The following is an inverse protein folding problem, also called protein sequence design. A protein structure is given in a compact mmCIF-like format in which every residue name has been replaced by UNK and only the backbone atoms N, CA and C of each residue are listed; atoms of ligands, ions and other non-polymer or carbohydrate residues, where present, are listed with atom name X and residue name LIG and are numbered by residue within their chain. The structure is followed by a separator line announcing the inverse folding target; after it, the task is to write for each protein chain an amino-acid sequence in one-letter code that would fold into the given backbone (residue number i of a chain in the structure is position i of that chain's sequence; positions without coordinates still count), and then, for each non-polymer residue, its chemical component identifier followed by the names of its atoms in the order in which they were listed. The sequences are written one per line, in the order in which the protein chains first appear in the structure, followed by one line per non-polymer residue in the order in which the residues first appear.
data_IF_523635892581
#
_entry.id   IF_523635892581
#
_cell.length_a   1.000
_cell.length_b   1.000
_cell.length_c   1.000
_cell.angle_alpha   90.00
_cell.angle_beta   90.00
_cell.angle_gamma   90.00
#
_symmetry.space_group_name_H-M   'P 1'
#
loop_
_entity.id
_entity.type
_entity.pdbx_description
1 polymer ?
#
# COMPACT_ATOMS: atom_id res chain seq x y z
N UNK A 1 53.86 33.57 36.62
CA UNK A 1 53.19 31.78 35.20
C UNK A 1 52.24 32.12 35.28
N UNK A 2 51.16 32.61 34.30
CA UNK A 2 49.79 32.57 33.78
C UNK A 2 49.47 31.35 33.59
N UNK A 3 48.74 30.24 34.15
CA UNK A 3 48.63 29.37 33.21
C UNK A 3 47.16 29.04 32.56
N UNK A 4 47.20 29.31 31.15
CA UNK A 4 46.08 29.67 30.08
C UNK A 4 45.28 28.12 30.32
N UNK A 5 43.89 27.67 30.27
CA UNK A 5 43.88 27.11 30.03
C UNK A 5 42.77 27.38 29.44
N UNK A 6 43.23 26.93 27.98
CA UNK A 6 42.59 26.80 26.79
C UNK A 6 41.24 25.78 26.68
N UNK A 7 40.04 26.09 27.00
CA UNK A 7 38.76 24.85 26.87
C UNK A 7 38.49 25.13 25.36
N UNK A 8 38.84 24.19 24.57
CA UNK A 8 38.38 23.77 23.70
C UNK A 8 37.03 22.79 23.61
N UNK A 9 36.15 23.86 23.15
CA UNK A 9 35.14 23.52 23.25
C UNK A 9 34.76 22.74 21.63
N UNK A 10 34.43 21.92 21.40
CA UNK A 10 34.27 20.66 20.56
C UNK A 10 32.55 20.71 20.71
N UNK A 11 32.12 21.73 19.98
CA UNK A 11 30.87 21.59 19.12
C UNK A 11 30.60 20.29 18.26
N UNK A 12 29.90 19.34 18.80
CA UNK A 12 29.89 18.83 17.62
C UNK A 12 28.60 18.59 17.23
N UNK A 13 28.63 18.89 15.67
CA UNK A 13 27.42 18.72 14.56
C UNK A 13 26.98 17.42 15.05
N UNK A 14 25.96 17.14 15.37
CA UNK A 14 25.01 16.29 15.36
C UNK A 14 24.04 16.59 14.02
N UNK A 15 24.93 15.35 13.27
CA UNK A 15 24.05 15.54 12.02
C UNK A 15 22.99 14.61 12.22
N UNK A 16 21.95 15.15 11.90
CA UNK A 16 20.41 14.65 11.90
C UNK A 16 20.28 13.80 10.72
N UNK A 17 20.97 11.60 11.16
CA UNK A 17 21.08 11.83 9.90
C UNK A 17 18.76 11.01 10.08
N UNK A 18 18.12 11.03 8.98
CA UNK A 18 16.88 10.79 9.26
C UNK A 18 16.93 9.10 8.80
N UNK A 19 17.09 8.57 10.26
CA UNK A 19 17.25 7.21 10.16
C UNK A 19 15.61 5.95 9.77
N UNK A 20 14.63 6.66 9.31
CA UNK A 20 13.47 6.15 9.01
C UNK A 20 13.93 5.48 7.28
N UNK A 21 12.54 5.26 7.50
CA UNK A 21 12.83 3.93 6.05
C UNK A 21 12.00 4.53 5.13
N UNK A 22 12.85 3.48 4.30
CA UNK A 22 12.55 4.03 2.35
C UNK A 22 12.63 2.50 1.90
N UNK A 23 11.86 2.82 0.79
CA UNK A 23 11.44 1.90 -0.09
C UNK A 23 13.31 1.34 -0.75
N UNK A 24 13.47 0.07 -0.83
CA UNK A 24 14.61 -0.66 -1.69
C UNK A 24 14.17 -1.61 -2.44
N UNK A 25 13.57 -2.46 -2.21
CA UNK A 25 12.53 -3.35 -3.81
C UNK A 25 11.31 -3.14 -3.45
N UNK A 26 10.34 -2.91 -4.88
CA UNK A 26 11.27 -2.72 -5.78
C UNK A 26 11.89 -1.49 -5.43
N UNK A 27 13.18 -1.77 -6.99
CA UNK A 27 14.25 0.02 -7.02
C UNK A 27 13.40 0.84 -7.36
N UNK A 28 13.58 2.19 -5.98
CA UNK A 28 12.73 3.02 -6.18
C UNK A 28 13.11 4.12 -7.78
N UNK A 29 12.28 5.42 -7.70
CA UNK A 29 12.57 6.19 -9.09
C UNK A 29 13.70 6.82 -8.72
N UNK A 30 14.95 7.66 -9.13
CA UNK A 30 16.24 7.95 -9.22
C UNK A 30 15.97 9.43 -9.29
N UNK A 31 15.09 10.11 -9.54
CA UNK A 31 14.55 11.50 -9.87
C UNK A 31 12.83 11.31 -9.81
N UNK A 32 12.22 12.08 -8.56
CA UNK A 32 13.06 12.44 -7.97
C UNK A 32 14.02 11.60 -6.76
N UNK A 33 14.78 11.51 -6.60
CA UNK A 33 15.92 10.68 -5.31
C UNK A 33 14.83 10.76 -4.25
N UNK A 34 14.40 9.27 -3.70
CA UNK A 34 13.22 9.28 -2.64
C UNK A 34 14.18 9.47 -1.21
N UNK A 35 12.98 9.97 -0.53
CA UNK A 35 13.65 9.96 0.95
C UNK A 35 12.87 9.27 2.22
N UNK A 36 13.75 9.12 3.29
CA UNK A 36 12.95 8.17 4.53
C UNK A 36 11.77 8.82 5.24
N UNK A 37 12.08 10.31 4.75
CA UNK A 37 10.68 11.54 5.70
C UNK A 37 9.56 11.17 4.82
N UNK A 38 8.31 11.44 6.27
CA UNK A 38 7.38 11.15 5.66
C UNK A 38 6.77 12.37 4.61
N UNK A 39 5.70 12.38 3.86
CA UNK A 39 4.64 13.20 3.18
C UNK A 39 4.33 14.76 4.27
N UNK A 40 4.63 15.66 3.87
CA UNK A 40 4.49 16.67 4.21
C UNK A 40 3.28 16.05 4.80
N UNK A 41 3.19 17.29 5.83
CA UNK A 41 1.17 17.32 6.78
C UNK A 41 0.30 18.34 5.54
N UNK A 42 0.74 19.11 4.80
CA UNK A 42 0.26 19.82 3.79
C UNK A 42 0.10 19.03 2.51
N UNK A 43 0.60 18.26 2.77
CA UNK A 43 0.96 17.15 0.89
C UNK A 43 1.36 18.01 -0.05
N UNK A 44 2.25 19.19 0.10
CA UNK A 44 2.71 19.68 -1.10
C UNK A 44 3.50 18.66 -2.27
N UNK A 45 4.33 17.79 -1.13
CA UNK A 45 4.57 16.28 -2.32
C UNK A 45 4.04 15.47 -2.36
N UNK A 46 3.15 15.48 -1.83
CA UNK A 46 1.88 14.07 -2.70
C UNK A 46 1.52 14.04 -3.57
N UNK A 47 1.74 12.99 -4.87
CA UNK A 47 2.01 11.51 -4.27
C UNK A 47 3.83 11.53 -4.32
N UNK A 48 4.05 10.60 -4.08
CA UNK A 48 5.76 10.16 -4.34
C UNK A 48 6.63 11.30 -4.25
N UNK A 49 6.61 11.67 -2.89
CA UNK A 49 7.40 12.72 -2.30
C UNK A 49 7.88 13.96 -3.42
N UNK A 50 7.21 14.80 -4.34
CA UNK A 50 7.41 15.31 -5.70
C UNK A 50 6.00 15.88 -5.86
N UNK A 51 6.02 16.95 -6.66
CA UNK A 51 5.26 17.43 -7.52
C UNK A 51 4.62 17.58 -8.91
N UNK A 52 5.19 16.30 -9.39
CA UNK A 52 4.79 15.63 -10.46
C UNK A 52 5.99 15.64 -11.73
N UNK A 53 6.92 16.75 -11.56
CA UNK A 53 7.70 16.84 -12.94
C UNK A 53 8.65 15.72 -13.63
N UNK A 54 9.22 15.67 -12.80
CA UNK A 54 10.63 14.03 -13.25
C UNK A 54 10.40 13.05 -12.24
N UNK A 55 10.44 11.84 -13.54
CA UNK A 55 9.93 11.11 -12.46
C UNK A 55 11.28 10.09 -13.68
N UNK A 56 11.75 9.63 -13.38
CA UNK A 56 13.13 9.11 -13.68
C UNK A 56 13.51 7.73 -12.85
N UNK A 57 13.57 6.42 -13.49
CA UNK A 57 14.38 5.54 -13.06
C UNK A 57 14.09 4.14 -13.44
N UNK A 58 14.84 3.30 -13.65
CA UNK A 58 14.67 1.89 -14.76
C UNK A 58 13.89 1.28 -14.02
N UNK A 59 12.79 0.40 -14.91
CA UNK A 59 11.25 0.00 -14.23
C UNK A 59 12.02 -1.30 -14.00
N UNK A 60 11.60 -1.92 -13.14
CA UNK A 60 11.64 -3.22 -12.61
C UNK A 60 10.55 -4.30 -13.58
N UNK A 61 11.13 -5.24 -13.91
CA UNK A 61 9.50 -5.74 -14.57
C UNK A 61 9.01 -6.99 -13.98
N UNK A 62 8.06 -6.98 -13.68
CA UNK A 62 7.04 -7.88 -13.27
C UNK A 62 6.27 -8.31 -13.95
N UNK A 63 6.11 -10.16 -14.33
CA UNK A 63 4.62 -10.43 -14.69
C UNK A 63 3.77 -10.96 -13.95
N UNK A 64 2.74 -10.95 -14.44
CA UNK A 64 1.46 -11.19 -13.67
C UNK A 64 1.36 -12.71 -13.28
N UNK A 65 0.81 -12.43 -12.45
CA UNK A 65 0.73 -13.51 -11.11
C UNK A 65 2.45 -14.12 -10.71
N UNK A 66 3.32 -13.20 -10.96
CA UNK A 66 4.43 -13.29 -10.30
C UNK A 66 4.34 -12.86 -8.98
N UNK A 67 5.36 -13.43 -7.54
CA UNK A 67 5.42 -13.09 -6.70
C UNK A 67 6.33 -11.98 -6.52
N UNK A 68 6.03 -10.95 -6.13
CA UNK A 68 7.65 -9.77 -6.16
C UNK A 68 8.12 -9.32 -4.49
N UNK A 69 9.48 -9.40 -4.12
CA UNK A 69 9.67 -8.53 -3.13
C UNK A 69 9.32 -7.53 -2.50
N UNK A 70 8.89 -7.28 -1.78
CA UNK A 70 9.08 -5.57 -1.02
C UNK A 70 10.37 -5.65 0.32
N UNK A 71 11.31 -4.67 -0.15
CA UNK A 71 11.99 -4.09 0.92
C UNK A 71 12.84 -3.17 1.23
N UNK A 72 12.95 -2.74 2.48
CA UNK A 72 13.29 -1.26 2.81
C UNK A 72 15.06 -1.32 3.39
N UNK A 73 15.30 0.11 3.58
CA UNK A 73 16.28 0.35 4.23
C UNK A 73 15.73 1.43 5.40
N UNK A 74 16.67 1.31 6.24
CA UNK A 74 16.24 2.28 7.64
C UNK A 74 16.67 1.60 8.91
N UNK A 75 15.89 2.38 10.24
CA UNK A 75 16.07 1.67 11.33
C UNK A 75 15.54 2.05 12.28
N UNK A 76 14.48 3.46 11.95
CA UNK A 76 13.22 4.13 12.36
C UNK A 76 12.14 3.55 11.95
N UNK A 77 11.85 2.48 12.56
CA UNK A 77 10.75 1.74 12.41
C UNK A 77 9.42 1.98 13.15
N UNK A 78 9.63 2.61 14.28
CA UNK A 78 8.61 2.88 15.37
C UNK A 78 7.24 1.88 15.75
N UNK A 79 7.89 0.91 16.09
CA UNK A 79 7.46 0.15 16.36
C UNK A 79 6.15 -0.82 15.13
N UNK A 80 7.04 -0.89 14.42
CA UNK A 80 6.21 -1.35 12.89
C UNK A 80 5.04 -0.06 12.47
N UNK A 81 3.62 -1.03 12.43
CA UNK A 81 2.71 -0.11 11.77
C UNK A 81 2.42 -1.29 10.63
N UNK A 82 1.36 -0.09 9.78
CA UNK A 82 0.59 -0.76 8.91
C UNK A 82 1.09 -0.19 6.99
N UNK A 83 1.42 -1.08 6.23
CA UNK A 83 1.25 -0.78 5.32
C UNK A 83 0.80 -0.76 3.76
N UNK A 84 0.76 -0.54 2.95
CA UNK A 84 -0.29 -1.02 1.45
C UNK A 84 0.90 -0.83 0.25
N UNK A 85 0.92 -1.64 -0.36
CA UNK A 85 1.43 -1.73 -2.39
C UNK A 85 0.50 -1.49 -2.38
N UNK A 86 0.62 -0.51 -3.21
CA UNK A 86 -0.45 -0.23 -4.29
C UNK A 86 -0.13 0.07 -5.86
N UNK A 87 -0.74 -0.10 -7.02
CA UNK A 87 -0.32 0.24 -7.90
C UNK A 87 -1.29 1.17 -8.86
N UNK A 88 -0.58 2.43 -9.80
CA UNK A 88 -0.66 2.95 -11.06
C UNK A 88 -0.47 3.09 -12.14
N UNK A 89 -1.50 3.18 -13.20
CA UNK A 89 -0.74 2.96 -14.66
C UNK A 89 -0.26 4.39 -15.12
N UNK A 90 -0.47 5.74 -14.36
CA UNK A 90 0.18 6.72 -14.47
C UNK A 90 1.71 6.65 -14.10
N UNK A 91 2.63 6.97 -15.54
CA UNK A 91 3.94 7.46 -15.54
C UNK A 91 4.11 8.07 -14.16
N UNK A 92 3.84 9.31 -14.42
CA UNK A 92 3.85 10.36 -13.78
C UNK A 92 3.23 10.46 -12.77
N UNK A 93 2.58 9.86 -11.62
CA UNK A 93 1.99 10.10 -10.59
C UNK A 93 1.97 11.73 -10.19
N UNK A 94 0.61 12.18 -9.86
CA UNK A 94 -0.25 13.43 -9.68
C UNK A 94 -0.98 13.38 -8.37
N UNK A 95 -1.33 14.55 -7.67
CA UNK A 95 -2.24 13.98 -6.48
C UNK A 95 -3.66 13.80 -7.27
N UNK A 96 -4.02 13.91 -8.67
CA UNK A 96 -5.40 13.45 -9.09
C UNK A 96 -5.45 11.77 -9.32
N UNK A 97 -3.95 10.93 -9.36
CA UNK A 97 -3.97 9.77 -9.48
C UNK A 97 -4.80 8.97 -8.66
N UNK A 98 -5.22 7.68 -9.28
CA UNK A 98 -5.41 6.87 -8.59
C UNK A 98 -4.75 5.55 -8.19
N UNK A 99 -4.42 5.50 -7.12
CA UNK A 99 -3.88 4.28 -6.83
C UNK A 99 -4.52 3.08 -6.24
N UNK A 100 -4.22 1.74 -7.00
CA UNK A 100 -4.67 0.68 -6.17
C UNK A 100 -4.53 -0.73 -5.28
N UNK A 101 -4.43 -0.65 -4.55
CA UNK A 101 -4.30 -1.73 -3.88
C UNK A 101 -4.17 -3.50 -4.21
N UNK A 102 -2.54 -3.48 -4.35
CA UNK A 102 -2.38 -5.26 -4.20
C UNK A 102 -2.25 -5.46 -3.00
N UNK A 103 -1.45 -4.99 -1.87
CA UNK A 103 -1.06 -5.84 -1.30
C UNK A 103 -1.61 -4.77 0.16
N UNK A 104 -2.35 -5.28 1.42
CA UNK A 104 -2.01 -4.79 2.43
C UNK A 104 -1.58 -5.62 4.01
N UNK A 105 -0.60 -4.45 4.46
CA UNK A 105 0.26 -5.61 5.67
C UNK A 105 -0.30 -4.70 6.85
N UNK A 106 -0.94 -6.01 7.66
CA UNK A 106 -1.73 -5.09 8.44
C UNK A 106 -0.68 -5.38 9.85
N UNK A 107 -0.04 -4.15 10.81
CA UNK A 107 0.97 -4.61 11.77
C UNK A 107 2.18 -5.00 11.32
N UNK A 108 3.32 -4.89 11.60
CA UNK A 108 4.46 -5.51 11.56
C UNK A 108 5.61 -4.84 10.31
N UNK A 109 4.69 -3.82 9.69
CA UNK A 109 5.63 -3.36 8.49
C UNK A 109 6.22 -2.14 8.92
N UNK A 110 7.05 -1.37 8.54
CA UNK A 110 8.34 -2.46 7.79
C UNK A 110 9.19 -3.46 8.27
N UNK A 111 8.78 -3.29 9.88
CA UNK A 111 10.09 -4.58 10.39
C UNK A 111 8.63 -4.92 11.50
N UNK A 112 9.15 -6.28 11.34
CA UNK A 112 8.28 -7.74 12.45
C UNK A 112 8.90 -7.87 14.11
N UNK A 113 8.19 -7.52 14.88
CA UNK A 113 8.20 -7.86 16.50
C UNK A 113 9.72 -7.07 16.93
N UNK A 114 9.42 -5.46 16.36
CA UNK A 114 10.18 -4.56 16.92
C UNK A 114 9.53 -3.56 17.86
N UNK A 115 9.72 -3.80 18.86
CA UNK A 115 8.61 -2.26 20.16
C UNK A 115 9.10 -1.16 19.49
N UNK A 116 10.19 -0.58 19.03
CA UNK A 116 10.23 0.69 18.85
C UNK A 116 11.54 0.53 17.63
N UNK A 117 12.54 1.18 17.44
CA UNK A 117 13.12 1.13 16.29
C UNK A 117 14.36 0.36 16.89
N UNK A 118 15.01 0.35 15.32
CA UNK A 118 15.89 -0.92 15.43
C UNK A 118 17.46 -0.30 16.01
N UNK A 119 18.20 -1.30 17.26
CA UNK A 119 19.27 -0.54 17.54
C UNK A 119 20.65 -1.29 17.32
N UNK A 120 21.81 -1.35 16.57
CA UNK A 120 22.00 0.58 16.96
C UNK A 120 21.29 1.11 15.46
N UNK A 121 21.19 2.59 15.78
CA UNK A 121 20.97 2.90 14.63
C UNK A 121 21.77 3.01 12.93
N UNK A 122 20.77 2.74 12.14
CA UNK A 122 21.40 2.37 10.86
C UNK A 122 20.77 2.85 9.71
N UNK A 123 20.13 4.39 9.54
CA UNK A 123 19.82 5.17 8.18
C UNK A 123 20.00 4.39 6.82
N UNK A 124 21.12 3.74 6.69
CA UNK A 124 21.65 3.00 5.70
C UNK A 124 21.58 1.82 5.43
N UNK A 125 21.23 1.06 6.91
CA UNK A 125 21.33 -0.11 7.38
C UNK A 125 20.04 -0.63 6.72
N UNK A 126 20.31 -2.26 5.84
CA UNK A 126 18.85 -3.14 5.47
C UNK A 126 18.05 -3.70 7.07
N UNK A 127 16.54 -3.02 6.40
CA UNK A 127 15.54 -3.28 7.23
C UNK A 127 16.06 -5.22 7.60
N UNK A 128 15.76 -5.43 8.69
CA UNK A 128 15.69 -7.07 8.76
C UNK A 128 14.50 -8.06 8.36
N UNK A 129 13.49 -7.59 7.71
CA UNK A 129 12.37 -8.11 6.67
C UNK A 129 11.88 -8.06 5.65
N UNK A 130 11.80 -8.90 4.40
CA UNK A 130 11.54 -8.73 3.39
C UNK A 130 9.80 -8.82 3.43
N UNK A 131 8.92 -8.70 2.82
CA UNK A 131 7.43 -8.82 2.48
C UNK A 131 7.29 -9.54 0.52
N UNK A 132 6.16 -10.04 0.76
CA UNK A 132 5.73 -10.61 -0.83
C UNK A 132 4.54 -9.66 -0.93
N UNK A 133 4.26 -9.56 -2.34
CA UNK A 133 3.03 -9.36 -3.27
C UNK A 133 2.95 -9.59 -4.21
N UNK A 134 1.41 -9.93 -4.74
CA UNK A 134 1.12 -10.65 -6.08
C UNK A 134 0.80 -9.34 -7.25
N UNK A 135 1.36 -9.65 -8.20
CA UNK A 135 0.94 -9.16 -9.25
C UNK A 135 -0.35 -9.69 -9.93
N UNK A 136 -1.68 -8.47 -9.73
CA UNK A 136 -2.68 -10.09 -10.13
C UNK A 136 -2.80 -9.94 -12.03
N UNK A 137 -3.25 -10.97 -12.03
CA UNK A 137 -3.52 -11.91 -13.85
C UNK A 137 -4.31 -10.63 -14.33
N UNK A 138 -5.58 -9.87 -13.46
CA UNK A 138 -6.69 -9.51 -14.45
C UNK A 138 -6.39 -7.80 -14.58
N UNK A 139 -5.17 -7.15 -14.75
CA UNK A 139 -4.59 -5.79 -14.26
C UNK A 139 -4.14 -6.04 -15.88
N UNK A 140 -4.19 -4.39 -16.72
CA UNK A 140 -3.14 -4.42 -17.90
C UNK A 140 -1.53 -5.00 -17.82
N UNK A 141 -1.37 -4.52 -18.62
CA UNK A 141 0.07 -4.82 -18.97
C UNK A 141 1.04 -3.64 -19.39
N UNK A 142 2.00 -3.28 -19.23
CA UNK A 142 2.43 -1.82 -19.24
C UNK A 142 3.45 -0.90 -18.26
N UNK A 143 3.93 -0.04 -18.75
CA UNK A 143 4.88 0.49 -17.66
C UNK A 143 3.37 1.06 -17.01
N UNK A 144 4.35 1.01 -15.22
CA UNK A 144 3.26 1.32 -14.07
C UNK A 144 4.29 2.15 -12.67
N UNK A 145 3.54 2.49 -11.97
CA UNK A 145 3.95 2.70 -10.76
C UNK A 145 3.62 2.31 -9.64
N UNK A 146 4.42 1.45 -8.57
CA UNK A 146 4.06 0.89 -7.65
C UNK A 146 4.68 1.80 -6.67
N UNK A 147 3.53 2.34 -5.40
CA UNK A 147 3.69 2.48 -4.06
C UNK A 147 3.81 1.80 -3.16
N UNK A 148 4.97 2.00 -1.78
CA UNK A 148 4.94 1.65 -0.99
C UNK A 148 4.76 2.75 -0.03
N UNK A 149 3.48 2.37 0.93
CA UNK A 149 3.14 3.57 2.31
C UNK A 149 2.73 2.91 2.98
N UNK A 150 3.30 3.74 4.41
CA UNK A 150 3.25 3.33 5.65
C UNK A 150 2.72 4.38 6.63
N UNK A 151 2.13 3.44 7.66
CA UNK A 151 1.39 4.17 8.59
C UNK A 151 1.96 3.66 10.19
N UNK A 152 3.03 4.94 10.67
CA UNK A 152 3.81 4.43 11.59
C UNK A 152 2.68 4.37 12.94
N UNK A 153 3.51 3.27 13.88
CA UNK A 153 2.88 2.84 15.39
C UNK A 153 2.67 3.45 15.97
N UNK A 154 3.78 4.02 16.29
CA UNK A 154 4.48 4.79 17.50
C UNK A 154 5.04 5.81 16.80
N UNK A 155 4.67 7.36 17.20
CA UNK A 155 5.31 9.08 17.16
C UNK A 155 4.19 9.66 16.26
N UNK A 156 4.38 10.51 15.60
CA UNK A 156 4.17 11.66 15.00
C UNK A 156 3.08 10.97 13.86
N UNK A 157 1.69 11.48 13.77
CA UNK A 157 0.69 10.28 12.43
C UNK A 157 1.18 10.98 11.44
N UNK A 158 2.03 9.86 10.68
CA UNK A 158 2.36 10.65 9.38
C UNK A 158 2.41 9.32 8.42
N UNK A 159 2.36 10.29 7.24
CA UNK A 159 1.84 9.38 6.08
C UNK A 159 3.42 9.12 5.14
N UNK A 160 4.02 7.86 4.77
CA UNK A 160 5.33 7.76 4.37
C UNK A 160 4.61 7.21 2.97
N UNK A 161 5.52 7.63 2.17
CA UNK A 161 5.02 6.83 0.55
C UNK A 161 6.56 7.46 -0.19
N UNK A 162 6.76 5.74 -1.22
CA UNK A 162 7.83 5.82 -1.80
C UNK A 162 7.46 4.95 -2.78
N UNK A 163 7.50 5.82 -4.65
CA UNK A 163 7.61 5.00 -5.23
C UNK A 163 8.40 4.36 -6.69
N UNK A 164 8.14 3.08 -6.99
CA UNK A 164 9.30 2.67 -7.80
C UNK A 164 8.53 2.47 -9.29
N UNK A 165 9.27 2.42 -10.42
CA UNK A 165 8.46 2.21 -11.96
C UNK A 165 9.20 0.99 -12.09
N UNK A 166 7.75 0.37 -13.05
CA UNK A 166 7.50 -1.05 -12.92
C UNK A 166 6.88 -1.06 -14.28
N UNK A 167 7.17 -2.32 -14.95
CA UNK A 167 6.90 -2.82 -16.18
C UNK A 167 5.72 -4.11 -16.22
N UNK A 168 4.70 -4.12 -16.11
CA UNK A 168 3.85 -5.13 -15.85
C UNK A 168 3.82 -6.24 -17.26
N UNK A 169 4.47 -7.46 -16.96
CA UNK A 169 4.10 -7.98 -17.90
C UNK A 169 3.30 -9.00 -18.74
N UNK A 170 2.65 -9.60 -19.42
CA UNK A 170 1.94 -11.00 -19.31
C UNK A 170 0.74 -10.16 -20.69
N UNK A 171 -0.26 -11.19 -20.85
CA UNK A 171 -1.13 -11.54 -21.46
C UNK A 171 -2.85 -11.38 -20.72
N UNK A 172 -3.75 -10.86 -21.53
CA UNK A 172 -4.89 -10.60 -20.59
C UNK A 172 -5.23 -9.35 -19.69
N UNK A 173 -5.84 -9.47 -18.71
CA UNK A 173 -6.35 -8.37 -17.68
C UNK A 173 -7.18 -6.98 -18.46
N UNK A 174 -7.41 -6.16 -17.77
CA UNK A 174 -8.68 -5.38 -17.89
C UNK A 174 -8.50 -3.99 -17.33
N UNK A 175 -8.79 -2.99 -17.35
CA UNK A 175 -8.90 -1.78 -17.07
C UNK A 175 -10.17 -1.69 -15.39
N UNK A 176 -11.32 -2.67 -15.95
CA UNK A 176 -11.94 -3.36 -14.88
C UNK A 176 -11.68 -4.32 -14.24
N UNK A 177 -10.59 -5.02 -14.27
CA UNK A 177 -9.92 -5.69 -13.25
C UNK A 177 -8.91 -4.99 -12.19
N UNK A 178 -8.02 -3.56 -12.82
CA UNK A 178 -7.68 -2.32 -11.92
C UNK A 178 -8.85 -1.52 -10.87
N UNK A 179 -9.46 -1.40 -11.63
CA UNK A 179 -10.80 -0.94 -11.09
C UNK A 179 -11.29 -1.26 -10.02
N UNK A 180 -11.51 -2.94 -10.02
CA UNK A 180 -12.10 -3.64 -8.66
C UNK A 180 -11.61 -3.53 -8.09
N UNK A 181 -9.99 -3.41 -7.99
CA UNK A 181 -9.13 -3.48 -7.04
C UNK A 181 -9.28 -1.84 -6.05
N UNK A 182 -9.26 -2.61 -4.56
CA UNK A 182 -9.90 -0.79 -3.75
C UNK A 182 -8.81 -0.01 -3.87
N UNK A 183 -9.14 1.79 -4.14
CA UNK A 183 -7.77 2.85 -3.64
C UNK A 183 -7.17 2.48 -2.44
N UNK A 184 -6.54 2.80 -2.44
CA UNK A 184 -5.08 3.31 -1.43
C UNK A 184 -5.70 3.81 -0.04
N UNK A 185 -5.19 3.58 0.88
CA UNK A 185 -6.07 4.48 1.85
C UNK A 185 -4.88 5.99 2.32
N UNK A 186 -5.15 6.95 2.00
CA UNK A 186 -4.61 8.32 2.29
C UNK A 186 -5.19 8.92 3.63
N UNK A 187 -4.13 9.36 4.73
CA UNK A 187 -4.35 9.87 5.97
C UNK A 187 -3.13 10.70 6.46
N UNK A 188 -3.69 11.56 7.35
CA UNK A 188 -2.33 11.91 8.17
C UNK A 188 -2.17 13.37 7.37
N UNK A 189 -2.23 13.75 6.03
CA UNK A 189 -2.34 14.89 5.24
C UNK A 189 -3.24 15.60 4.46
N UNK A 190 -3.25 16.66 4.52
CA UNK A 190 -4.60 17.99 3.98
C UNK A 190 -5.06 17.23 2.85
N UNK A 191 -4.49 16.14 1.87
CA UNK A 191 -5.16 15.81 0.56
C UNK A 191 -6.09 14.72 1.30
N UNK A 192 -6.17 13.82 2.71
CA UNK A 192 -6.95 12.73 3.03
C UNK A 192 -8.45 13.31 3.45
N UNK A 193 -8.22 14.89 4.34
CA UNK A 193 -9.17 15.93 4.62
C UNK A 193 -9.26 15.38 5.85
N UNK A 194 -10.34 14.41 6.38
CA UNK A 194 -10.67 14.33 8.46
C UNK A 194 -10.14 13.38 8.52
N UNK A 195 -9.49 12.22 7.26
CA UNK A 195 -9.23 11.07 7.43
C UNK A 195 -7.55 11.33 8.55
N UNK A 196 -7.67 10.37 9.73
CA UNK A 196 -6.42 10.06 10.95
C UNK A 196 -6.51 9.23 11.17
N UNK A 197 -5.07 8.85 11.28
CA UNK A 197 -4.73 7.56 12.13
C UNK A 197 -4.68 7.50 13.98
N UNK A 198 -4.76 6.89 14.62
CA UNK A 198 -4.52 6.96 16.31
C UNK A 198 -2.93 6.33 15.69
N UNK A 199 -2.36 6.59 17.31
CA UNK A 199 -1.23 6.43 18.12
C UNK A 199 -1.31 5.09 18.40
N UNK A 200 -0.63 4.26 18.69
CA UNK A 200 -0.28 3.05 19.78
C UNK A 200 -1.47 1.95 18.99
N UNK A 201 -1.43 1.71 17.74
CA UNK A 201 -2.46 0.70 17.01
C UNK A 201 -1.98 0.77 15.31
N UNK A 202 -2.47 -0.91 15.38
CA UNK A 202 -1.60 -0.94 13.50
C UNK A 202 -2.90 -0.44 12.87
N UNK A 203 -3.05 -0.25 11.47
CA UNK A 203 -4.47 0.04 10.41
C UNK A 203 -4.88 -0.99 10.19
N UNK A 204 -6.47 -1.45 10.40
CA UNK A 204 -7.33 -1.71 9.78
C UNK A 204 -7.83 -1.38 8.80
N UNK A 205 -7.07 -1.67 7.79
CA UNK A 205 -7.12 -0.64 6.41
C UNK A 205 -8.92 -1.18 6.50
N UNK A 206 -9.76 0.01 5.96
CA UNK A 206 -11.38 -0.06 5.68
C UNK A 206 -11.24 -1.21 4.38
N UNK A 207 -10.62 -1.20 3.16
CA UNK A 207 -10.28 -1.67 2.15
C UNK A 207 -9.23 -2.20 1.69
N UNK A 208 -8.51 -3.25 2.05
CA UNK A 208 -7.85 -4.13 2.28
C UNK A 208 -7.38 -5.17 1.51
N UNK A 209 -8.35 -4.94 0.14
CA UNK A 209 -7.84 -5.77 -0.99
C UNK A 209 -7.98 -7.16 -0.88
N UNK A 210 -7.88 -8.11 -1.45
CA UNK A 210 -7.77 -9.61 -1.44
C UNK A 210 -6.33 -10.40 -0.90
N UNK A 211 -5.52 -9.15 -0.97
CA UNK A 211 -4.26 -10.11 -0.50
C UNK A 211 -3.65 -9.40 0.84
N UNK A 212 -4.17 -10.03 1.97
CA UNK A 212 -3.90 -9.31 3.16
C UNK A 212 -3.17 -10.10 4.13
N UNK A 213 -1.92 -9.29 4.81
CA UNK A 213 -1.08 -10.15 5.90
C UNK A 213 -1.44 -9.30 7.13
N UNK A 214 -1.68 -10.23 7.95
CA UNK A 214 -1.91 -9.71 9.75
C UNK A 214 -0.20 -10.16 10.25
N UNK A 215 0.06 -9.28 10.83
CA UNK A 215 2.05 -10.28 11.15
C UNK A 215 1.34 -10.92 12.82
N UNK A 216 1.85 -11.97 13.18
CA UNK A 216 1.51 -12.44 14.15
C UNK A 216 1.84 -11.58 15.52
N UNK A 217 1.83 -11.74 16.96
CA UNK A 217 2.07 -11.28 18.00
C UNK A 217 0.87 -10.47 18.64
N UNK A 218 1.54 -9.32 19.52
CA UNK A 218 1.00 -8.31 19.87
C UNK A 218 0.44 -7.11 18.55
N UNK A 219 -0.53 -7.33 18.13
CA UNK A 219 -1.02 -6.76 17.02
C UNK A 219 -1.96 -6.14 17.12
N UNK A 220 -2.47 -4.90 17.63
CA UNK A 220 -3.69 -4.18 17.30
C UNK A 220 -4.04 -3.28 16.62
N UNK A 221 -5.37 -3.57 16.21
CA UNK A 221 -5.97 -3.30 14.92
C UNK A 221 -6.57 -2.24 15.16
N UNK A 222 -6.62 -0.83 14.67
CA UNK A 222 -7.60 0.13 14.91
C UNK A 222 -8.13 0.87 13.13
N UNK A 223 -9.33 0.87 12.86
CA UNK A 223 -9.43 1.73 11.84
C UNK A 223 -8.98 3.28 11.91
N UNK A 224 -9.18 3.61 10.69
CA UNK A 224 -8.84 5.29 10.95
C UNK A 224 -10.24 5.57 11.40
N UNK A 225 -9.95 7.29 11.62
CA UNK A 225 -10.80 8.03 12.13
C UNK A 225 -10.87 9.13 11.21
N UNK A 226 -12.46 9.30 11.16
CA UNK A 226 -12.53 10.56 10.00
C UNK A 226 -13.44 9.87 8.74
N UNK A 227 -13.69 10.96 7.72
CA UNK A 227 -13.90 10.61 6.38
C UNK A 227 -12.68 9.68 5.81
N UNK A 228 -12.84 8.63 6.16
CA UNK A 228 -11.47 7.26 5.50
C UNK A 228 -11.93 7.04 3.92
N UNK A 229 -12.82 7.68 3.43
CA UNK A 229 -13.36 7.25 2.23
C UNK A 229 -12.14 6.47 1.21
N UNK A 230 -12.50 5.37 0.86
CA UNK A 230 -11.97 4.63 -0.54
C UNK A 230 -12.41 5.30 -1.07
N UNK A 231 -11.84 6.15 -1.99
CA UNK A 231 -11.97 6.58 -3.31
C UNK A 231 -12.36 4.93 -4.53
N UNK A 232 -13.52 5.19 -5.01
CA UNK A 232 -13.98 3.73 -6.09
C UNK A 232 -13.48 2.26 -5.80
N UNK A 233 -13.85 1.51 -4.96
CA UNK A 233 -14.12 0.02 -5.11
C UNK A 233 -15.42 -0.45 -4.41
N UNK A 234 -16.49 -0.69 -5.89
CA UNK A 234 -17.79 -1.32 -5.09
C UNK A 234 -17.58 -3.12 -4.61
N UNK A 235 -17.54 -3.33 -3.26
CA UNK A 235 -17.45 -4.18 -3.03
C UNK A 235 -18.45 -4.37 -2.37
N UNK A 236 -19.57 -5.12 -2.80
CA UNK A 236 -21.11 -6.14 -2.08
C UNK A 236 -20.65 -6.11 -0.46
N UNK A 237 -22.02 -5.31 0.14
CA UNK A 237 -22.65 -5.74 1.45
C UNK A 237 -23.39 -7.03 1.50
N UNK A 238 -22.46 -7.70 2.13
CA UNK A 238 -22.95 -9.43 2.44
C UNK A 238 -23.99 -9.07 3.80
N UNK A 239 -25.30 -8.74 3.29
CA UNK A 239 -26.55 -8.57 3.97
C UNK A 239 -27.03 -10.08 4.33
N UNK A 240 -26.69 -10.68 5.88
CA UNK A 240 -27.59 -12.37 5.70
C UNK A 240 -28.88 -12.07 6.22
N UNK A 241 -29.95 -12.55 5.86
CA UNK A 241 -31.37 -12.99 6.49
C UNK A 241 -32.60 -11.98 6.48
N UNK A 242 -33.44 -12.65 6.02
CA UNK A 242 -35.48 -12.43 6.20
C UNK A 242 -35.78 -13.36 5.14
N UNK A 243 -36.36 -14.26 5.35
CA UNK A 243 -37.09 -14.90 4.41
C UNK A 243 -38.45 -14.39 4.16
N UNK A 244 -39.33 -14.48 2.87
CA UNK A 244 -40.30 -15.33 2.82
C UNK A 244 -40.90 -15.75 1.11
N UNK A 245 -40.88 -17.39 0.96
CA UNK A 245 -41.49 -17.55 -0.07
C UNK A 245 -42.71 -16.65 -0.61
N UNK A 246 -42.48 -17.00 -1.92
CA UNK A 246 -44.36 -16.67 -2.80
C UNK A 246 -43.61 -17.67 -4.20
N UNK A 247 -44.82 -18.65 -4.20
CA UNK A 247 -44.87 -19.81 -5.24
C UNK A 247 -44.94 -18.96 -6.44
N UNK A 248 -43.62 -19.51 -7.39
CA UNK A 248 -44.11 -19.47 -9.32
C UNK A 248 -45.16 -20.49 -9.59
N UNK A 249 -45.92 -19.81 -10.59
CA UNK A 249 -47.46 -20.88 -11.52
C UNK A 249 -46.72 -21.55 -12.17
N UNK A 250 -47.34 -22.45 -12.63
CA UNK A 250 -46.76 -24.05 -13.06
C UNK A 250 -46.85 -23.50 -14.69
N UNK A 251 -45.84 -23.79 -15.62
CA UNK A 251 -45.58 -23.63 -17.03
C UNK A 251 -46.43 -25.12 -17.34
N UNK A 252 -47.13 -24.99 -18.72
CA UNK A 252 -48.27 -25.40 -19.50
C UNK A 252 -47.19 -26.61 -20.30
N UNK A 253 -47.86 -27.62 -20.56
CA UNK A 253 -47.24 -29.52 -21.10
C UNK A 253 -47.27 -28.62 -22.55
N UNK A 254 -46.59 -29.17 -23.52
CA UNK A 254 -46.32 -29.37 -24.89
C UNK A 254 -47.23 -30.80 -25.57
N UNK A 255 -47.88 -30.87 -25.93
CA UNK A 255 -48.40 -32.20 -27.07
C UNK A 255 -47.06 -32.93 -28.13
N UNK A 256 -47.04 -34.25 -27.96
CA UNK A 256 -46.69 -34.66 -28.26
C UNK A 256 -46.64 -35.39 -29.72
N UNK A 257 -46.30 -35.69 -30.98
CA UNK A 257 -46.55 -35.95 -32.29
C UNK A 257 -46.34 -37.18 -32.17
N UNK A 258 -47.70 -37.64 -32.79
CA UNK A 258 -47.90 -39.23 -33.51
C UNK A 258 -47.27 -39.80 -34.97
N UNK A 259 -46.58 -40.18 -34.69
CA UNK A 259 -45.55 -41.22 -36.51
C UNK A 259 -46.44 -42.48 -36.37
N UNK A 260 -47.06 -42.80 -37.38
CA UNK A 260 -47.34 -44.05 -37.29
C UNK A 260 -46.14 -44.63 -38.27
N UNK A 261 -46.09 -46.52 -38.12
CA UNK A 261 -45.05 -47.25 -38.46
C UNK A 261 -46.47 -48.07 -38.59
N UNK A 262 -46.08 -48.96 -39.50
CA UNK A 262 -46.81 -50.37 -40.38
C UNK A 262 -45.65 -51.66 -40.10
N UNK A 263 -46.14 -52.60 -40.32
CA UNK A 263 -45.92 -54.14 -40.35
C UNK A 263 -45.30 -54.79 -39.37
N UNK A 264 -46.26 -55.91 -39.09
CA UNK A 264 -46.43 -57.44 -39.98
C UNK A 264 -48.07 -57.78 -39.60
#
# INVERSE_FOLDING_TARGET
MFSLKSFVLAGGLIALADAHMKLRVPTPYSSPPITSSPIDAGGANYPCQTDGNDYVGEPTKMEKGSKQELGFTGSAVHGGGSCQVSITYDEKPNAQSSFKVLKSIQGGCPARGVAGNIEPEAPEGDAPDTYEFMIPEDIPSGKATIAWTWFNKIGNREFYMNCAPVEISGSGGSEAGLAALPDMLIANIAQAGTCKTAEGSDIEFPNPGSDVETAEGDVKLAPPDGECAAAGGSGGSGGSSGGSATAAPGGAATPAVRGRHFRV
#
